data_IF_504061998503
#
_entry.id   IF_504061998503
#
_cell.length_a   1.000
_cell.length_b   1.000
_cell.length_c   1.000
_cell.angle_alpha   90.00
_cell.angle_beta   90.00
_cell.angle_gamma   90.00
#
_symmetry.space_group_name_H-M   'P 1'
#
loop_
_entity.id
_entity.type
_entity.pdbx_description
1 polymer ?
#
# COMPACT_ATOMS: atom_id res chain seq x y z
N UNK A 1 52.31 -34.47 7.56
CA UNK A 1 51.38 -33.68 6.70
C UNK A 1 49.92 -33.42 6.73
N UNK A 2 49.74 -32.65 8.49
CA UNK A 2 48.65 -32.42 8.33
C UNK A 2 47.86 -31.05 7.68
N UNK A 3 47.02 -31.00 6.87
CA UNK A 3 46.08 -29.80 6.22
C UNK A 3 45.47 -29.02 7.41
N UNK A 4 45.71 -28.59 8.10
CA UNK A 4 44.48 -27.40 8.49
C UNK A 4 43.59 -26.95 7.26
N UNK A 5 42.22 -27.39 7.59
CA UNK A 5 41.13 -27.04 6.76
C UNK A 5 40.55 -25.93 7.61
N UNK A 6 41.07 -24.81 6.67
CA UNK A 6 40.46 -23.57 6.80
C UNK A 6 38.63 -23.64 6.83
N UNK A 7 37.94 -23.32 7.69
CA UNK A 7 36.68 -23.08 7.84
C UNK A 7 36.48 -21.57 7.78
N UNK A 8 36.14 -21.36 6.41
CA UNK A 8 36.15 -20.28 6.05
C UNK A 8 34.73 -19.74 6.60
N UNK A 9 34.41 -19.47 7.67
CA UNK A 9 32.99 -18.72 8.52
C UNK A 9 32.78 -17.53 7.32
N UNK A 10 32.09 -17.36 6.55
CA UNK A 10 31.26 -16.48 5.97
C UNK A 10 30.49 -15.68 7.18
N UNK A 11 31.03 -15.16 7.75
CA UNK A 11 30.02 -14.24 8.68
C UNK A 11 28.94 -13.47 8.05
N UNK A 12 27.61 -14.00 8.07
CA UNK A 12 26.86 -13.43 7.88
C UNK A 12 26.44 -11.75 8.06
N UNK A 13 27.03 -10.95 6.95
CA UNK A 13 26.55 -9.66 7.38
C UNK A 13 25.50 -9.50 7.32
N UNK A 14 25.02 -8.35 7.94
CA UNK A 14 23.35 -8.32 8.43
C UNK A 14 23.51 -7.18 7.26
N UNK A 15 22.22 -7.65 6.17
CA UNK A 15 22.25 -6.85 5.42
C UNK A 15 21.17 -6.07 6.38
N UNK A 16 21.30 -4.59 6.29
CA UNK A 16 20.73 -3.72 7.02
C UNK A 16 19.39 -3.84 5.97
N UNK A 17 18.24 -4.20 6.68
CA UNK A 17 17.14 -4.30 5.84
C UNK A 17 16.47 -2.71 6.02
N UNK A 18 16.55 -2.17 5.17
CA UNK A 18 16.07 -0.69 5.13
C UNK A 18 14.30 -1.19 5.80
N UNK A 19 14.10 -0.08 6.59
CA UNK A 19 12.72 0.11 7.04
C UNK A 19 12.00 0.33 5.74
N UNK A 20 10.75 -1.18 5.74
CA UNK A 20 10.10 -0.65 4.45
C UNK A 20 8.72 0.72 4.77
N UNK A 21 8.74 1.51 3.54
CA UNK A 21 8.13 2.97 3.52
C UNK A 21 6.89 2.20 2.69
N UNK A 22 5.57 2.70 2.87
CA UNK A 22 4.59 2.20 2.22
C UNK A 22 3.62 3.85 1.80
N UNK A 23 3.85 3.94 0.49
CA UNK A 23 2.97 4.87 0.15
C UNK A 23 1.66 4.55 -0.74
N UNK A 24 0.87 4.93 -0.74
CA UNK A 24 -0.83 4.76 -1.58
C UNK A 24 -1.27 6.53 -2.05
N UNK A 25 -1.80 6.45 -2.76
CA UNK A 25 -3.09 6.82 -3.99
C UNK A 25 -4.35 6.81 -4.00
N UNK A 26 -5.03 7.95 -4.25
CA UNK A 26 -6.37 7.60 -4.37
C UNK A 26 -6.76 7.99 -5.61
N UNK A 27 -5.92 8.76 -6.13
CA UNK A 27 -5.72 9.11 -7.27
C UNK A 27 -5.37 10.57 -7.68
N UNK A 28 -4.93 10.67 -9.07
CA UNK A 28 -4.92 12.36 -9.01
C UNK A 28 -5.26 13.06 -10.41
N UNK A 29 -5.50 14.13 -10.41
CA UNK A 29 -6.51 14.88 -11.47
C UNK A 29 -6.89 16.33 -11.06
N UNK A 30 -7.49 17.19 -11.78
CA UNK A 30 -8.22 18.58 -11.35
C UNK A 30 -9.29 18.06 -9.81
N UNK A 31 -8.60 18.20 -9.08
CA UNK A 31 -9.27 18.01 -7.53
C UNK A 31 -9.18 19.78 -6.81
N UNK A 32 -10.62 20.34 -6.92
CA UNK A 32 -10.67 21.44 -7.01
C UNK A 32 -11.13 21.64 -5.35
N UNK A 33 -9.99 22.18 -4.26
CA UNK A 33 -10.30 22.52 -3.15
C UNK A 33 -11.63 23.13 -2.42
N UNK A 34 -11.96 23.85 -3.68
CA UNK A 34 -13.64 24.49 -3.74
C UNK A 34 -14.58 23.85 -4.09
N UNK A 35 -14.23 22.43 -4.40
CA UNK A 35 -15.31 21.65 -4.81
C UNK A 35 -15.52 20.82 -4.05
N UNK A 36 -14.75 20.44 -2.67
CA UNK A 36 -14.67 19.53 -1.50
C UNK A 36 -15.30 20.31 -0.52
N UNK A 37 -16.73 20.07 -0.30
CA UNK A 37 -16.79 20.56 1.51
C UNK A 37 -15.92 19.57 2.80
N UNK A 38 -16.14 20.36 3.67
CA UNK A 38 -15.77 19.36 4.60
C UNK A 38 -15.77 17.69 5.03
N UNK A 39 -17.13 17.44 5.16
CA UNK A 39 -17.78 16.14 5.00
C UNK A 39 -17.09 15.14 4.60
N UNK A 40 -17.09 15.17 2.93
CA UNK A 40 -16.51 15.00 1.91
C UNK A 40 -15.15 14.75 1.94
N UNK A 41 -14.60 15.29 2.57
CA UNK A 41 -12.73 15.56 2.71
C UNK A 41 -12.94 14.78 3.72
N UNK A 42 -13.20 14.79 4.85
CA UNK A 42 -12.67 14.09 5.78
C UNK A 42 -13.40 12.52 6.03
N UNK A 43 -14.00 12.32 5.28
CA UNK A 43 -14.39 10.70 5.06
C UNK A 43 -13.19 10.55 3.91
N UNK A 44 -12.93 11.08 2.70
CA UNK A 44 -11.58 10.54 2.31
C UNK A 44 -10.71 10.29 2.88
N UNK A 45 -10.03 11.76 3.52
CA UNK A 45 -9.24 11.65 4.35
C UNK A 45 -8.82 9.64 5.05
N UNK A 46 -10.04 9.38 5.83
CA UNK A 46 -10.31 8.55 6.68
C UNK A 46 -10.31 7.22 5.99
N UNK A 47 -10.54 7.12 4.50
CA UNK A 47 -10.48 6.00 4.22
C UNK A 47 -8.82 5.78 3.84
N UNK A 48 -8.44 6.76 3.22
CA UNK A 48 -6.94 6.79 3.34
C UNK A 48 -6.02 6.58 3.90
N UNK A 49 -6.51 7.01 5.62
CA UNK A 49 -5.75 6.20 6.71
C UNK A 49 -6.07 5.59 7.34
N UNK A 50 -7.32 4.69 6.69
CA UNK A 50 -7.88 3.21 6.79
C UNK A 50 -6.55 2.19 5.52
N UNK A 51 -6.61 2.64 4.69
CA UNK A 51 -5.89 1.82 3.54
C UNK A 51 -4.73 1.87 4.08
N UNK A 52 -3.53 2.91 4.41
CA UNK A 52 -2.65 2.77 5.01
C UNK A 52 -2.11 1.95 5.99
N UNK A 53 -3.00 2.09 7.02
CA UNK A 53 -2.87 1.05 8.44
C UNK A 53 -2.79 -0.05 7.97
N UNK A 54 -3.97 -0.60 7.27
CA UNK A 54 -4.30 -2.22 7.04
C UNK A 54 -2.40 -2.80 5.99
N UNK A 55 -2.37 -1.54 5.21
CA UNK A 55 -1.13 -2.09 4.19
C UNK A 55 0.46 -2.11 5.84
N UNK A 56 0.14 -0.79 6.62
CA UNK A 56 1.11 -0.97 7.48
C UNK A 56 1.17 -2.13 8.58
N UNK A 57 0.32 -2.39 9.05
CA UNK A 57 -0.01 -3.62 9.87
C UNK A 57 0.75 -4.69 9.22
N UNK A 58 0.09 -5.55 7.73
CA UNK A 58 0.80 -6.38 7.22
C UNK A 58 2.49 -6.06 7.53
N UNK A 59 3.26 -4.87 6.93
CA UNK A 59 4.51 -4.57 6.89
C UNK A 59 4.99 -4.73 9.00
N UNK A 60 4.63 -4.61 9.69
CA UNK A 60 4.71 -4.74 10.88
C UNK A 60 5.16 -6.20 11.72
N UNK A 61 4.37 -6.89 10.93
CA UNK A 61 4.21 -8.37 10.99
C UNK A 61 5.00 -8.88 10.51
N UNK A 62 5.80 -8.52 9.81
CA UNK A 62 6.96 -8.83 8.53
C UNK A 62 6.46 -9.79 7.68
N UNK A 63 4.83 -9.24 7.16
CA UNK A 63 4.97 -9.70 5.85
C UNK A 63 5.61 -9.22 4.72
N UNK A 64 5.18 -10.15 3.46
CA UNK A 64 5.71 -9.78 2.73
C UNK A 64 5.20 -8.71 2.13
N UNK A 65 5.97 -7.59 1.14
CA UNK A 65 5.02 -6.34 0.26
C UNK A 65 4.17 -6.54 -0.30
N UNK A 66 3.85 -7.47 -1.24
CA UNK A 66 2.63 -7.76 -1.91
C UNK A 66 1.43 -7.92 -0.79
N UNK A 67 1.54 -8.47 0.60
CA UNK A 67 0.35 -8.96 1.37
C UNK A 67 0.07 -7.18 1.95
N UNK A 68 1.28 -6.32 2.10
CA UNK A 68 0.89 -5.04 2.28
C UNK A 68 0.31 -4.12 1.29
N UNK A 69 1.01 -4.10 0.15
CA UNK A 69 0.19 -3.83 -0.84
C UNK A 69 -1.42 -4.34 -0.83
N UNK A 70 -1.79 -5.38 -1.18
CA UNK A 70 -2.89 -5.97 -1.42
C UNK A 70 -4.18 -5.70 -0.15
N UNK A 71 -3.22 -5.54 1.26
CA UNK A 71 -4.34 -5.34 1.82
C UNK A 71 -4.65 -3.70 2.07
N UNK A 72 -3.68 -2.60 1.34
CA UNK A 72 -4.14 -1.46 1.27
C UNK A 72 -5.33 -1.03 0.27
N UNK A 73 -5.28 -1.84 -1.26
CA UNK A 73 -5.55 -1.60 -2.19
C UNK A 73 -7.19 -2.49 -2.09
N UNK A 74 -7.32 -3.78 -1.14
CA UNK A 74 -9.02 -3.93 -0.97
C UNK A 74 -9.58 -2.93 -0.61
N UNK A 75 -9.21 -2.03 0.61
CA UNK A 75 -9.86 -1.00 1.41
C UNK A 75 -10.10 0.36 0.50
N UNK A 76 -8.97 0.29 -0.62
CA UNK A 76 -9.36 1.25 -1.38
C UNK A 76 -10.75 0.65 -2.43
N UNK A 77 -10.43 -0.31 -2.81
CA UNK A 77 -11.68 -1.05 -3.63
C UNK A 77 -12.74 -1.04 -2.86
N UNK A 78 -12.95 -1.68 -1.88
CA UNK A 78 -14.32 -1.72 -1.14
C UNK A 78 -14.88 0.30 -0.60
N UNK A 79 -13.98 1.23 -0.86
CA UNK A 79 -14.34 2.30 -0.88
C UNK A 79 -15.45 2.54 -2.08
N UNK A 80 -16.57 3.53 -2.27
CA UNK A 80 -17.17 4.20 -2.93
C UNK A 80 -16.70 5.23 -3.71
N UNK A 81 -15.66 6.06 -2.82
CA UNK A 81 -15.09 7.50 -2.88
C UNK A 81 -13.64 7.57 -3.94
N UNK A 82 -13.22 6.12 -4.43
CA UNK A 82 -12.21 5.98 -5.05
C UNK A 82 -12.54 5.57 -6.30
N UNK A 83 -11.62 5.48 -7.71
CA UNK A 83 -12.45 5.12 -8.93
C UNK A 83 -11.45 3.39 -8.83
N UNK A 84 -12.18 2.56 -8.24
CA UNK A 84 -11.58 1.41 -7.84
C UNK A 84 -12.45 0.62 -7.48
N UNK A 85 -12.73 -0.73 -7.76
CA UNK A 85 -13.75 -1.43 -6.75
C UNK A 85 -15.02 -1.25 -7.34
N UNK A 86 -15.41 -1.35 -5.65
CA UNK A 86 -16.62 -0.63 -5.68
C UNK A 86 -17.55 0.85 -6.59
N UNK A 87 -16.42 1.51 -5.92
CA UNK A 87 -16.63 2.89 -7.05
C UNK A 87 -15.78 3.31 -8.36
N UNK A 88 -15.52 2.45 -8.94
CA UNK A 88 -15.52 2.15 -10.91
C UNK A 88 -16.24 3.32 -11.45
N UNK A 89 -15.78 4.03 -12.31
CA UNK A 89 -16.70 4.85 -13.48
C UNK A 89 -16.75 3.94 -14.36
N UNK A 90 -18.06 4.38 -15.28
CA UNK A 90 -18.38 3.25 -16.39
C UNK A 90 -17.80 4.04 -17.45
N UNK A 91 -17.37 2.85 -17.94
CA UNK A 91 -16.93 3.19 -19.73
C UNK A 91 -17.70 3.68 -20.49
N UNK A 92 -17.66 3.92 -21.74
CA UNK A 92 -18.82 4.27 -22.58
C UNK A 92 -19.59 3.43 -23.08
N UNK A 93 -19.99 2.30 -22.77
CA UNK A 93 -21.02 1.00 -22.98
C UNK A 93 -21.77 1.27 -21.41
N UNK A 94 -21.26 2.06 -20.55
CA UNK A 94 -22.15 2.26 -19.33
C UNK A 94 -21.71 1.02 -18.41
N UNK A 95 -21.22 0.09 -18.86
CA UNK A 95 -19.94 -1.48 -18.08
C UNK A 95 -19.10 -0.55 -17.00
N UNK A 96 -18.47 -1.57 -16.22
CA UNK A 96 -17.24 -1.44 -15.23
C UNK A 96 -16.09 -2.01 -15.55
N UNK A 97 -14.42 -1.95 -16.14
CA UNK A 97 -13.69 -2.45 -16.69
C UNK A 97 -12.41 -1.65 -16.34
#
# INVERSE_FOLDING_TARGET
MAALAWLCVIGAMPVWAAEPVLLIHGGAGTILRSDLDAVTEAAIRADLQTALRAGAEQLRSGADADAAVIAAIRVLEESARFNAGKGAVMDADGGHQ
#
